data_IF_758619072286
#
_entry.id   IF_758619072286
#
_cell.length_a   1.000
_cell.length_b   1.000
_cell.length_c   1.000
_cell.angle_alpha   90.00
_cell.angle_beta   90.00
_cell.angle_gamma   90.00
#
_symmetry.space_group_name_H-M   'P 1'
#
loop_
_entity.id
_entity.type
_entity.pdbx_description
1 polymer ?
#
# COMPACT_ATOMS: atom_id res chain seq x y z
N UNK A 1 -6.12 6.72 9.84
CA UNK A 1 -6.00 6.85 8.96
C UNK A 1 -5.28 7.74 7.98
N UNK A 2 -4.56 7.44 7.36
CA UNK A 2 -2.90 8.17 6.77
C UNK A 2 -3.71 8.51 5.38
N UNK A 3 -3.77 9.91 4.88
CA UNK A 3 -3.90 10.31 3.38
C UNK A 3 -2.66 10.47 3.17
N UNK A 4 -2.78 10.35 1.75
CA UNK A 4 -1.59 10.46 0.59
C UNK A 4 -2.12 11.18 -0.21
N UNK A 5 -1.66 12.39 -0.61
CA UNK A 5 -2.11 13.43 -1.43
C UNK A 5 -1.17 13.12 -2.56
N UNK A 6 -0.36 12.64 -3.09
CA UNK A 6 0.42 11.97 -4.33
C UNK A 6 0.71 10.59 -4.17
N UNK A 7 0.58 9.65 -5.11
CA UNK A 7 1.20 8.45 -5.06
C UNK A 7 2.57 8.48 -5.22
N UNK A 8 3.03 7.72 -3.69
CA UNK A 8 4.59 7.74 -3.69
C UNK A 8 4.73 6.38 -3.47
N UNK A 9 4.80 5.19 -4.25
CA UNK A 9 4.81 3.76 -3.69
C UNK A 9 5.75 3.39 -2.72
N UNK A 10 7.21 4.08 -2.33
CA UNK A 10 7.81 4.14 -1.23
C UNK A 10 7.70 4.36 -0.26
N UNK A 11 6.79 5.74 -0.13
CA UNK A 11 6.69 5.96 1.21
C UNK A 11 5.42 5.62 1.58
N UNK A 12 4.13 5.08 0.61
CA UNK A 12 3.31 4.47 0.95
C UNK A 12 3.90 3.14 1.85
N UNK A 13 4.69 2.01 1.21
CA UNK A 13 5.49 0.87 1.61
C UNK A 13 5.97 1.36 2.89
N UNK A 14 7.04 2.23 2.98
CA UNK A 14 7.94 2.39 4.24
C UNK A 14 6.57 2.69 5.82
N UNK A 15 5.62 3.14 5.07
CA UNK A 15 4.72 3.70 6.11
C UNK A 15 3.81 2.32 6.26
N UNK A 16 3.40 1.41 5.37
CA UNK A 16 2.49 0.11 5.78
C UNK A 16 3.88 -1.15 6.70
N UNK A 17 5.01 -1.35 5.63
CA UNK A 17 6.35 -1.94 6.23
C UNK A 17 6.51 -2.01 8.04
N UNK A 18 6.09 -0.25 8.24
CA UNK A 18 6.51 -0.45 9.59
C UNK A 18 5.21 -0.68 10.37
N UNK A 19 3.76 -0.58 10.35
CA UNK A 19 2.76 -0.67 10.81
C UNK A 19 2.30 -2.43 10.46
N UNK A 20 1.86 -2.90 11.67
CA UNK A 20 1.00 -4.16 11.70
C UNK A 20 -0.18 -4.03 10.84
N UNK A 21 -0.79 -3.42 10.53
CA UNK A 21 -2.49 -3.29 10.03
C UNK A 21 -2.89 -1.89 10.24
N UNK A 22 -4.17 -1.56 9.34
CA UNK A 22 -4.21 0.03 8.88
C UNK A 22 -5.26 -0.15 7.78
N UNK A 23 -5.15 1.44 7.52
CA UNK A 23 -6.31 1.72 6.24
C UNK A 23 -5.38 2.69 5.86
N UNK A 24 -5.42 3.13 4.49
CA UNK A 24 -4.58 4.59 4.17
C UNK A 24 -5.45 4.80 2.99
N UNK A 25 -5.85 6.02 2.64
CA UNK A 25 -6.08 6.23 1.52
C UNK A 25 -5.55 7.43 0.85
N UNK A 26 -5.31 6.91 -0.72
CA UNK A 26 -4.43 7.13 -2.02
C UNK A 26 -5.28 7.87 -2.52
N UNK A 27 -4.85 9.97 -2.25
CA UNK A 27 -5.66 10.33 -3.69
C UNK A 27 -5.59 10.10 -5.29
N UNK A 28 -6.47 9.97 -6.27
CA UNK A 28 -6.68 8.80 -7.31
C UNK A 28 -6.72 7.81 -7.66
N UNK A 29 -6.67 6.89 -6.12
CA UNK A 29 -6.56 5.39 -6.64
C UNK A 29 -7.78 4.96 -5.42
N UNK A 30 -8.42 5.82 -4.24
CA UNK A 30 -9.25 5.17 -3.58
C UNK A 30 -8.77 4.98 -2.22
N UNK A 31 -9.13 4.16 -1.29
CA UNK A 31 -8.88 3.53 -0.13
C UNK A 31 -8.39 2.48 -0.19
N UNK A 32 -7.23 1.41 0.32
CA UNK A 32 -6.56 0.52 0.57
C UNK A 32 -6.72 0.19 1.86
N UNK A 33 -6.76 -0.93 2.17
CA UNK A 33 -6.75 -1.47 3.73
C UNK A 33 -5.33 -2.40 3.63
N UNK A 34 -4.75 -2.36 4.56
CA UNK A 34 -3.08 -3.46 5.11
C UNK A 34 -3.10 -4.24 5.77
N UNK A 35 -2.73 -5.37 5.98
CA UNK A 35 -2.45 -6.42 7.29
C UNK A 35 -1.46 -6.96 7.33
N UNK A 36 -0.55 -7.11 8.15
CA UNK A 36 0.54 -8.02 8.13
C UNK A 36 1.48 -7.27 7.39
N UNK A 37 1.55 -5.85 7.66
CA UNK A 37 2.20 -4.85 7.17
C UNK A 37 2.39 -5.09 5.15
N UNK A 38 0.99 -5.73 4.65
CA UNK A 38 1.03 -6.16 3.34
C UNK A 38 -0.07 -5.36 2.95
N UNK A 39 -0.25 -4.31 1.96
CA UNK A 39 -1.85 -4.28 0.89
C UNK A 39 -2.66 -5.12 0.90
N UNK A 40 -3.88 -5.31 1.09
CA UNK A 40 -4.57 -6.05 0.64
C UNK A 40 -5.51 -5.54 -0.68
N UNK A 41 -6.01 -6.57 -1.40
CA UNK A 41 -7.06 -6.10 -2.34
C UNK A 41 -8.15 -5.81 -2.43
N UNK A 42 -8.83 -4.49 -2.71
CA UNK A 42 -10.03 -4.16 -2.50
C UNK A 42 -11.22 -5.29 -2.74
N UNK A 43 -12.52 -5.39 -2.37
CA UNK A 43 -13.50 -6.15 -2.52
C UNK A 43 -13.95 -6.22 -4.05
N UNK A 44 -13.99 -4.91 -4.27
CA UNK A 44 -14.30 -4.41 -5.63
C UNK A 44 -13.27 -3.60 -6.46
N UNK A 45 -12.29 -4.80 -6.57
CA UNK A 45 -11.04 -3.88 -7.26
C UNK A 45 -11.01 -4.38 -8.48
N UNK A 46 -10.91 -2.71 -9.51
CA UNK A 46 -10.49 -2.79 -10.60
C UNK A 46 -8.87 -2.69 -11.08
N UNK A 47 -8.40 -3.40 -12.45
CA UNK A 47 -7.21 -3.62 -12.52
C UNK A 47 -5.89 -2.50 -12.08
N UNK A 48 -6.53 -1.36 -11.72
CA UNK A 48 -5.56 -0.41 -11.56
C UNK A 48 -5.53 -0.56 -9.65
N UNK A 49 -6.32 -1.07 -9.54
CA UNK A 49 -5.91 -1.56 -7.33
C UNK A 49 -5.17 -2.44 -7.79
N UNK A 50 -5.15 -3.50 -8.49
CA UNK A 50 -4.31 -5.13 -8.55
C UNK A 50 -2.67 -4.35 -8.85
N UNK A 51 -2.72 -3.14 -9.87
CA UNK A 51 -1.73 -2.69 -9.98
C UNK A 51 -0.93 -2.25 -9.23
N UNK A 52 -1.65 -1.27 -8.47
CA UNK A 52 -1.14 -0.55 -7.47
C UNK A 52 -0.65 -1.09 -6.28
N UNK A 53 -1.58 -2.52 -5.47
CA UNK A 53 -1.03 -3.12 -4.52
C UNK A 53 0.31 -3.85 -4.96
N UNK A 54 0.50 -4.58 -6.29
CA UNK A 54 1.17 -5.29 -6.39
C UNK A 54 3.00 -4.39 -6.60
N UNK A 55 2.49 -3.29 -7.02
CA UNK A 55 3.60 -1.98 -6.88
C UNK A 55 4.11 -1.29 -5.54
N UNK A 56 3.61 -1.53 -4.99
CA UNK A 56 3.46 -1.09 -3.23
C UNK A 56 3.77 -2.38 -2.62
N UNK A 57 3.31 -3.64 -2.75
CA UNK A 57 3.91 -5.30 -2.09
C UNK A 57 5.13 -5.24 -2.68
N UNK A 58 5.44 -4.81 -3.85
CA UNK A 58 6.97 -5.40 -4.28
C UNK A 58 8.28 -4.49 -3.65
N UNK A 59 7.68 -2.87 -2.92
CA UNK A 59 8.18 -1.91 -2.62
C UNK A 59 8.28 -2.16 -1.34
N UNK A 60 7.59 -2.67 -0.58
CA UNK A 60 7.55 -3.77 0.36
C UNK A 60 8.58 -4.51 0.96
N UNK A 61 8.56 -5.36 0.07
CA UNK A 61 9.74 -6.60 -0.52
C UNK A 61 11.03 -6.02 -0.32
N UNK A 62 11.42 -4.98 -1.11
CA UNK A 62 12.46 -4.82 -1.40
C UNK A 62 12.98 -3.96 -0.07
N UNK A 63 12.03 -3.24 1.01
CA UNK A 63 12.39 -2.59 2.03
C UNK A 63 12.59 -3.76 3.02
N UNK A 64 12.61 -5.10 2.90
CA UNK A 64 12.65 -5.87 3.48
C UNK A 64 13.79 -6.64 3.39
N UNK A 65 14.06 -6.51 2.22
CA UNK A 65 15.32 -6.84 1.89
C UNK A 65 16.77 -6.55 1.93
N UNK A 66 16.45 -5.31 2.06
CA UNK A 66 17.68 -4.53 2.55
C UNK A 66 17.88 -4.43 3.96
N UNK A 67 17.11 -4.71 5.05
CA UNK A 67 17.07 -4.98 6.54
C UNK A 67 17.44 -6.97 6.81
#
# INVERSE_FOLDING_TARGET
>A
MRMFKRYLPKLIAKHVSRLFSGRIYIDGRGGYQFDKGMLLVPVKAQERHYKTVNEVNLEIKRLKEVY
#
